data_IF_273159759664
#
_entry.id   IF_273159759664
#
_cell.length_a   1.000
_cell.length_b   1.000
_cell.length_c   1.000
_cell.angle_alpha   90.00
_cell.angle_beta   90.00
_cell.angle_gamma   90.00
#
_symmetry.space_group_name_H-M   'P 1'
#
loop_
_entity.id
_entity.type
_entity.pdbx_description
1 polymer ?
#
# COMPACT_ATOMS: atom_id res chain seq x y z
N UNK A 1 44.63 -8.06 -36.35
CA UNK A 1 44.17 -8.31 -35.12
C UNK A 1 45.29 -9.36 -33.85
N UNK A 2 46.43 -9.02 -33.25
CA UNK A 2 47.14 -9.58 -32.75
C UNK A 2 45.64 -10.84 -31.92
N UNK A 3 46.56 -12.08 -31.82
CA UNK A 3 45.96 -13.56 -31.65
C UNK A 3 45.22 -13.20 -29.91
N UNK A 4 46.16 -12.16 -29.17
CA UNK A 4 45.86 -12.01 -27.87
C UNK A 4 44.75 -11.16 -27.94
N UNK A 5 44.53 -10.42 -28.14
CA UNK A 5 43.30 -9.61 -28.57
C UNK A 5 41.97 -10.57 -28.89
N UNK A 6 42.18 -11.17 -30.17
CA UNK A 6 40.68 -12.02 -30.50
C UNK A 6 40.79 -12.92 -29.23
N UNK A 7 41.38 -13.41 -28.14
CA UNK A 7 41.52 -14.51 -26.90
C UNK A 7 40.53 -14.21 -26.03
N UNK A 8 41.26 -12.63 -25.83
CA UNK A 8 40.90 -11.60 -24.58
C UNK A 8 39.34 -11.26 -25.40
N UNK A 9 38.75 -10.99 -26.18
CA UNK A 9 37.26 -10.70 -26.91
C UNK A 9 36.93 -12.28 -26.99
N UNK A 10 37.09 -13.28 -26.99
CA UNK A 10 36.34 -14.85 -26.74
C UNK A 10 35.90 -14.63 -25.32
N UNK A 11 36.98 -14.40 -24.67
CA UNK A 11 36.64 -14.89 -23.17
C UNK A 11 35.95 -13.92 -22.44
N UNK A 12 35.78 -12.71 -23.05
CA UNK A 12 34.98 -11.54 -22.80
C UNK A 12 33.71 -12.02 -22.99
N UNK A 13 33.17 -12.20 -24.30
CA UNK A 13 31.96 -12.77 -25.17
C UNK A 13 31.48 -14.28 -24.21
N UNK A 14 32.42 -15.42 -23.85
CA UNK A 14 31.52 -16.22 -22.79
C UNK A 14 31.60 -16.19 -21.38
N UNK A 15 32.18 -14.68 -21.04
CA UNK A 15 31.69 -14.20 -19.69
C UNK A 15 30.44 -13.31 -19.69
N UNK A 16 29.89 -12.65 -20.54
CA UNK A 16 28.88 -12.14 -21.22
C UNK A 16 27.70 -12.61 -21.08
N UNK A 17 27.18 -14.35 -21.29
CA UNK A 17 26.28 -15.22 -21.58
C UNK A 17 25.93 -15.64 -20.29
N UNK A 18 25.84 -15.45 -19.51
CA UNK A 18 25.19 -15.70 -18.27
C UNK A 18 23.42 -14.40 -18.16
N UNK A 19 23.13 -15.30 -19.37
CA UNK A 19 21.52 -14.63 -19.25
C UNK A 19 20.89 -15.49 -18.35
N UNK A 20 20.64 -15.28 -17.37
CA UNK A 20 19.83 -15.81 -16.68
C UNK A 20 18.26 -15.19 -17.01
N UNK A 21 18.12 -16.54 -17.47
CA UNK A 21 16.32 -16.35 -18.27
C UNK A 21 15.51 -16.75 -17.35
N UNK A 22 14.78 -15.26 -16.54
CA UNK A 22 13.79 -15.70 -15.92
C UNK A 22 13.69 -16.99 -15.37
N UNK A 23 13.37 -17.57 -14.44
CA UNK A 23 13.34 -19.15 -14.17
C UNK A 23 11.75 -19.75 -14.40
N UNK A 24 10.57 -18.47 -13.68
CA UNK A 24 9.35 -18.38 -14.70
C UNK A 24 9.41 -17.77 -15.59
N UNK A 25 8.90 -18.94 -16.62
CA UNK A 25 8.35 -18.06 -18.28
C UNK A 25 7.39 -17.13 -18.03
N UNK A 26 7.26 -16.38 -18.67
CA UNK A 26 6.11 -15.32 -19.23
C UNK A 26 4.54 -16.13 -18.62
N UNK A 27 4.71 -17.33 -19.50
CA UNK A 27 3.24 -17.73 -19.57
C UNK A 27 2.63 -18.58 -18.26
N UNK A 28 4.12 -18.78 -17.49
CA UNK A 28 3.86 -19.50 -15.87
C UNK A 28 3.28 -18.79 -15.08
N UNK A 29 4.06 -17.56 -15.46
CA UNK A 29 3.59 -16.25 -14.28
C UNK A 29 1.75 -15.51 -14.92
N UNK A 30 1.61 -15.59 -16.15
CA UNK A 30 0.00 -15.32 -16.22
C UNK A 30 -1.15 -16.33 -15.98
N UNK A 31 -0.25 -17.93 -15.82
CA UNK A 31 -1.58 -18.22 -15.10
C UNK A 31 -1.41 -18.41 -13.64
N UNK A 32 -0.20 -17.78 -13.04
CA UNK A 32 -0.66 -17.63 -11.68
C UNK A 32 -1.21 -16.49 -11.39
N UNK A 33 -1.03 -15.46 -11.88
CA UNK A 33 -1.75 -13.95 -11.75
C UNK A 33 -3.29 -14.68 -11.79
N UNK A 34 -3.57 -15.50 -12.91
CA UNK A 34 -5.12 -16.13 -13.21
C UNK A 34 -5.17 -16.71 -12.13
N UNK A 35 -4.53 -17.82 -11.37
CA UNK A 35 -4.34 -18.42 -9.99
C UNK A 35 -5.18 -17.61 -9.05
N UNK A 36 -4.30 -16.63 -8.75
CA UNK A 36 -4.35 -15.75 -7.51
C UNK A 36 -5.98 -14.92 -7.42
N UNK A 37 -5.84 -13.98 -8.51
CA UNK A 37 -7.44 -13.33 -9.14
C UNK A 37 -9.10 -14.39 -8.38
N UNK A 38 -8.50 -15.94 -8.81
CA UNK A 38 -9.68 -16.67 -8.10
C UNK A 38 -9.48 -16.98 -6.60
N UNK A 39 -8.10 -17.53 -5.92
CA UNK A 39 -8.00 -18.30 -5.15
C UNK A 39 -8.57 -16.84 -3.63
N UNK A 40 -9.20 -17.38 -3.14
CA UNK A 40 -9.66 -16.48 -1.92
C UNK A 40 -8.61 -15.83 -0.51
N UNK A 41 -7.15 -16.31 -0.79
CA UNK A 41 -6.24 -15.65 -0.15
C UNK A 41 -5.04 -15.24 -1.14
N UNK A 42 -5.60 -14.88 -2.66
CA UNK A 42 -4.71 -14.69 -3.45
C UNK A 42 -3.09 -15.03 -3.43
N UNK A 43 -2.22 -14.48 -3.42
CA UNK A 43 -1.01 -14.81 -3.14
C UNK A 43 -0.27 -15.37 -1.41
N UNK A 44 -0.83 -14.92 -0.69
CA UNK A 44 -1.12 -15.20 0.64
C UNK A 44 -1.82 -16.47 1.54
N UNK A 45 -0.80 -17.14 1.94
CA UNK A 45 -0.62 -18.46 2.56
C UNK A 45 -2.01 -18.38 3.78
N UNK A 46 -1.56 -17.98 5.17
CA UNK A 46 -2.33 -17.50 6.05
C UNK A 46 -1.72 -16.56 7.38
N UNK A 47 -2.61 -16.60 8.16
CA UNK A 47 -2.68 -15.39 8.71
C UNK A 47 -1.25 -16.20 9.96
N UNK A 48 -0.31 -15.28 10.44
CA UNK A 48 0.52 -15.67 11.47
C UNK A 48 0.85 -13.96 12.14
N UNK A 49 1.11 -14.81 13.66
CA UNK A 49 1.91 -13.67 14.42
C UNK A 49 3.44 -13.64 13.70
N UNK A 50 3.75 -12.15 13.59
CA UNK A 50 5.33 -12.37 13.54
C UNK A 50 5.62 -11.26 14.70
N UNK A 51 6.64 -11.90 15.51
CA UNK A 51 7.50 -11.42 16.99
C UNK A 51 8.54 -10.78 16.52
N UNK A 52 8.82 -9.83 17.10
CA UNK A 52 10.35 -9.21 17.44
C UNK A 52 11.43 -10.29 17.87
N UNK A 53 11.15 -11.67 18.58
CA UNK A 53 12.43 -12.63 18.77
C UNK A 53 12.34 -13.35 17.57
N UNK A 54 11.57 -13.45 16.73
CA UNK A 54 12.21 -13.67 15.14
C UNK A 54 11.15 -15.08 15.43
N UNK A 55 10.14 -15.22 15.85
CA UNK A 55 9.25 -16.43 16.29
C UNK A 55 8.65 -16.38 14.91
N UNK A 56 7.44 -16.97 14.77
CA UNK A 56 6.50 -17.04 13.64
C UNK A 56 5.35 -18.16 14.72
N UNK A 57 3.96 -17.76 15.22
CA UNK A 57 3.34 -18.33 15.60
C UNK A 57 2.20 -17.77 15.00
N UNK A 58 1.39 -19.40 15.63
CA UNK A 58 -0.30 -19.26 14.91
C UNK A 58 -1.49 -18.17 15.57
N UNK A 59 -2.53 -17.78 14.56
CA UNK A 59 -3.72 -16.25 14.48
C UNK A 59 -3.74 -16.54 16.07
N UNK A 60 -4.13 -17.84 16.74
CA UNK A 60 -4.71 -17.53 18.06
C UNK A 60 -3.63 -17.86 18.88
N UNK A 61 -2.37 -17.47 18.61
CA UNK A 61 -1.15 -17.84 19.69
C UNK A 61 -0.23 -16.52 19.86
N UNK A 62 -0.75 -15.43 20.27
CA UNK A 62 0.19 -14.40 19.99
C UNK A 62 1.40 -14.32 20.56
N UNK A 63 1.91 -13.57 20.50
CA UNK A 63 3.71 -13.22 20.90
C UNK A 63 3.46 -13.24 22.06
N UNK A 64 4.64 -13.95 22.88
CA UNK A 64 4.61 -14.14 24.06
C UNK A 64 4.75 -12.60 24.89
N UNK A 65 4.34 -12.76 26.26
CA UNK A 65 4.68 -11.77 27.09
C UNK A 65 5.41 -10.91 26.95
N UNK A 66 5.49 -9.62 26.84
CA UNK A 66 6.47 -8.70 26.65
C UNK A 66 7.50 -8.27 25.31
N UNK A 67 6.62 -9.19 24.39
CA UNK A 67 7.46 -9.15 23.17
C UNK A 67 6.36 -9.23 22.08
N UNK A 68 6.59 -7.77 21.35
CA UNK A 68 5.59 -7.19 20.75
C UNK A 68 6.22 -7.72 19.45
N UNK A 69 4.85 -7.69 18.76
CA UNK A 69 4.91 -8.10 17.05
C UNK A 69 4.00 -7.75 16.35
N UNK A 70 3.70 -8.50 15.47
CA UNK A 70 2.54 -7.97 14.03
C UNK A 70 1.92 -9.21 13.42
N UNK A 71 0.44 -9.06 13.24
CA UNK A 71 -0.60 -10.16 12.56
C UNK A 71 -0.61 -9.94 11.11
N UNK A 72 0.16 -10.37 10.45
CA UNK A 72 -0.28 -10.04 9.22
C UNK A 72 -0.42 -12.00 8.29
N UNK A 73 -0.65 -12.15 6.74
CA UNK A 73 -0.45 -13.18 6.05
C UNK A 73 0.65 -13.20 5.55
N UNK A 74 0.96 -14.80 5.45
CA UNK A 74 2.15 -15.61 5.02
C UNK A 74 2.14 -15.39 3.67
N UNK A 75 3.17 -15.31 3.28
CA UNK A 75 3.47 -15.31 1.66
C UNK A 75 3.14 -17.37 1.19
N UNK A 76 2.31 -17.16 -0.55
CA UNK A 76 2.56 -18.52 -0.65
C UNK A 76 4.47 -18.95 -0.99
N UNK A 77 4.68 -20.18 -0.96
CA UNK A 77 5.96 -20.37 -1.46
C UNK A 77 6.21 -20.06 -2.93
N UNK A 78 5.25 -20.19 -3.58
CA UNK A 78 5.22 -19.46 -5.08
C UNK A 78 5.53 -18.01 -5.12
N UNK A 79 4.95 -17.48 -4.45
CA UNK A 79 4.85 -16.05 -4.10
C UNK A 79 6.39 -15.19 -3.81
N UNK A 80 6.83 -16.14 -2.64
CA UNK A 80 7.81 -15.85 -2.25
C UNK A 80 9.25 -16.14 -3.52
N UNK A 81 9.25 -17.50 -3.85
CA UNK A 81 10.01 -17.46 -5.74
C UNK A 81 9.92 -17.05 -6.32
N UNK A 82 9.21 -15.87 -6.84
CA UNK A 82 8.65 -15.10 -7.70
C UNK A 82 9.59 -13.89 -7.36
N UNK A 83 9.28 -13.20 -5.95
CA UNK A 83 10.24 -12.68 -5.87
C UNK A 83 12.05 -12.46 -6.00
N UNK A 84 12.05 -13.72 -4.88
CA UNK A 84 13.22 -13.84 -5.50
C UNK A 84 14.17 -14.21 -6.30
N UNK A 85 13.23 -15.19 -7.35
CA UNK A 85 14.06 -15.83 -9.14
C UNK A 85 13.82 -14.83 -10.26
N UNK A 86 12.78 -14.42 -9.94
CA UNK A 86 12.19 -13.28 -10.88
C UNK A 86 11.57 -11.60 -10.59
N UNK A 87 12.37 -11.35 -9.65
CA UNK A 87 11.96 -9.81 -8.57
C UNK A 87 10.77 -9.54 -9.16
N UNK A 88 9.56 -10.51 -8.88
CA UNK A 88 8.61 -9.68 -8.87
C UNK A 88 8.21 -10.31 -7.69
N UNK A 89 6.95 -8.89 -6.93
CA UNK A 89 6.70 -9.19 -5.90
C UNK A 89 5.06 -8.60 -6.38
N UNK A 90 4.06 -9.59 -5.89
CA UNK A 90 2.69 -9.59 -5.52
C UNK A 90 1.87 -9.14 -4.20
N UNK A 91 1.14 -8.80 -3.65
CA UNK A 91 0.39 -8.85 -2.59
C UNK A 91 1.06 -8.16 -1.71
N UNK A 92 1.56 -7.17 -1.85
CA UNK A 92 2.98 -6.62 -0.88
C UNK A 92 2.53 -6.54 -0.07
N UNK A 93 3.04 -6.86 1.14
CA UNK A 93 2.60 -6.39 3.11
C UNK A 93 3.82 -5.38 3.25
N UNK A 94 3.73 -3.88 3.50
CA UNK A 94 4.64 -3.18 4.07
C UNK A 94 4.96 -3.34 5.14
N UNK A 95 4.25 -3.82 5.92
CA UNK A 95 4.38 -4.07 7.78
C UNK A 95 5.50 -4.98 7.25
N UNK A 96 5.63 -6.27 6.88
CA UNK A 96 6.28 -7.06 7.15
C UNK A 96 7.86 -6.87 6.35
N UNK A 97 8.21 -5.75 5.20
CA UNK A 97 9.18 -5.39 4.14
C UNK A 97 9.99 -4.72 5.19
N UNK A 98 11.28 -5.15 4.52
CA UNK A 98 12.32 -4.20 4.71
C UNK A 98 12.24 -3.05 3.87
N UNK A 99 12.49 -1.97 4.51
CA UNK A 99 12.92 -0.94 3.76
C UNK A 99 13.93 -0.61 3.03
N UNK A 100 14.79 -1.41 3.01
CA UNK A 100 15.84 -0.80 1.93
C UNK A 100 15.98 -1.83 0.51
N UNK A 101 15.00 -3.08 1.05
CA UNK A 101 14.62 -4.34 0.09
C UNK A 101 13.81 -3.82 -0.63
N UNK A 102 12.60 -3.03 0.51
CA UNK A 102 11.91 -2.33 -0.06
C UNK A 102 11.93 -1.29 -1.54
N UNK A 103 13.10 -0.29 -0.92
CA UNK A 103 13.62 0.81 -1.52
C UNK A 103 14.28 0.41 -3.09
N UNK A 104 15.16 -0.93 -2.83
CA UNK A 104 15.52 -1.64 -4.13
C UNK A 104 16.24 -0.71 -4.97
N UNK A 105 17.44 0.19 -4.30
CA UNK A 105 18.09 1.00 -5.09
C UNK A 105 18.77 0.43 -5.71
N UNK A 106 19.32 -1.07 -5.91
CA UNK A 106 20.27 -2.08 -6.81
C UNK A 106 19.58 -2.19 -7.94
N UNK A 107 18.00 -2.33 -8.32
CA UNK A 107 17.19 -2.46 -9.03
C UNK A 107 16.71 -1.46 -9.63
N UNK A 108 17.16 0.15 -9.56
CA UNK A 108 16.33 1.03 -9.55
C UNK A 108 14.93 0.88 -8.87
N UNK A 109 14.75 1.01 -7.69
CA UNK A 109 13.68 1.07 -7.14
C UNK A 109 12.55 0.01 -7.29
N UNK A 110 12.54 -0.86 -8.22
CA UNK A 110 11.65 -2.07 -9.45
C UNK A 110 10.93 -2.45 -8.34
N UNK A 111 11.14 -2.76 -7.01
CA UNK A 111 10.44 -2.94 -5.73
C UNK A 111 9.03 -2.17 -5.48
N UNK A 112 9.47 -0.65 -5.43
CA UNK A 112 8.62 0.16 -5.22
C UNK A 112 7.56 0.68 -6.14
N UNK A 113 8.16 0.49 -7.50
CA UNK A 113 7.46 0.71 -8.54
C UNK A 113 6.57 -0.11 -9.06
N UNK A 114 6.91 -1.47 -8.99
CA UNK A 114 6.05 -2.96 -8.55
C UNK A 114 4.63 -2.63 -7.95
N UNK A 115 5.01 -2.07 -6.51
CA UNK A 115 4.13 -1.72 -5.33
C UNK A 115 3.31 -1.08 -5.94
N UNK A 116 3.16 0.39 -6.66
CA UNK A 116 2.32 1.09 -6.94
C UNK A 116 1.54 1.11 -8.29
N UNK A 117 1.81 -0.05 -9.03
CA UNK A 117 1.11 -0.54 -10.18
C UNK A 117 0.53 -1.36 -9.55
N UNK A 118 0.84 -2.18 -8.64
CA UNK A 118 -0.22 -2.62 -8.42
C UNK A 118 -1.29 -2.29 -7.24
N UNK A 119 -0.80 -1.68 -6.60
CA UNK A 119 -1.87 -0.29 -6.22
C UNK A 119 -2.95 0.47 -7.37
N UNK A 120 -2.42 0.69 -8.79
CA UNK A 120 -2.87 1.17 -9.52
C UNK A 120 -3.74 0.16 -10.01
N UNK A 121 -3.56 -1.10 -10.59
CA UNK A 121 -4.05 -2.53 -10.87
C UNK A 121 -5.34 -2.59 -10.14
N UNK A 122 -4.86 -2.81 -8.95
CA UNK A 122 -5.95 -2.67 -7.67
C UNK A 122 -7.68 -2.00 -7.95
N UNK A 123 -6.56 -0.67 -7.81
CA UNK A 123 -7.56 0.48 -7.73
C UNK A 123 -8.88 0.15 -9.39
N UNK A 124 -8.18 -0.15 -10.69
CA UNK A 124 -9.02 -0.20 -11.47
C UNK A 124 -9.17 -1.60 -12.35
N UNK A 125 -8.96 -2.57 -11.72
CA UNK A 125 -9.42 -3.92 -12.07
C UNK A 125 -9.71 -5.13 -11.03
N UNK A 126 -10.20 -4.37 -10.22
CA UNK A 126 -11.84 -5.03 -9.17
C UNK A 126 -10.65 -6.09 -7.96
N UNK A 127 -9.74 -5.18 -7.77
CA UNK A 127 -8.59 -6.00 -6.72
C UNK A 127 -7.40 -6.61 -7.82
N UNK A 128 -7.15 -6.60 -8.71
CA UNK A 128 -6.25 -7.37 -9.60
C UNK A 128 -6.32 -8.99 -9.15
N UNK A 129 -4.88 -9.31 -8.63
CA UNK A 129 -4.18 -10.75 -8.35
C UNK A 129 -5.22 -10.53 -6.89
N UNK A 130 -5.57 -9.42 -6.57
CA UNK A 130 -6.42 -9.64 -4.92
C UNK A 130 -7.99 -9.89 -5.18
N UNK A 131 -8.41 -10.00 -6.31
CA UNK A 131 -9.79 -9.54 -6.46
C UNK A 131 -10.65 -10.82 -5.93
N UNK A 132 -10.11 -11.60 -4.77
CA UNK A 132 -11.09 -12.15 -4.26
C UNK A 132 -10.11 -11.86 -2.62
N UNK A 133 -8.86 -11.87 -2.68
CA UNK A 133 -8.33 -11.65 -1.38
C UNK A 133 -8.47 -10.29 -0.93
N UNK A 134 -8.73 -9.34 -1.53
CA UNK A 134 -9.00 -8.38 -0.89
C UNK A 134 -10.48 -8.36 0.53
N UNK A 135 -10.33 -9.02 -0.11
CA UNK A 135 -11.59 -9.71 1.60
C UNK A 135 -11.25 -10.41 2.20
N UNK A 136 -9.67 -10.71 2.54
CA UNK A 136 -9.07 -11.75 3.16
C UNK A 136 -8.90 -11.18 4.77
N UNK A 137 -9.69 -11.39 5.58
CA UNK A 137 -9.46 -10.80 7.11
C UNK A 137 -8.32 -10.92 7.40
N UNK A 138 -7.85 -10.08 8.24
CA UNK A 138 -6.55 -10.11 8.66
C UNK A 138 -5.31 -10.83 7.99
N UNK A 139 -5.15 -10.51 6.54
CA UNK A 139 -4.70 -10.53 5.59
C UNK A 139 -3.06 -9.02 5.82
N UNK A 140 -3.62 -7.98 6.19
CA UNK A 140 -3.14 -6.77 6.49
C UNK A 140 -3.81 -6.00 7.19
N UNK A 141 -3.12 -5.15 8.06
CA UNK A 141 -3.76 -3.81 9.32
C UNK A 141 -3.20 -2.67 8.42
N UNK A 142 -4.15 -1.94 8.45
CA UNK A 142 -3.79 -0.42 8.17
C UNK A 142 -3.05 0.30 8.41
N UNK A 143 -3.08 -0.01 10.22
CA UNK A 143 -2.03 0.82 11.40
C UNK A 143 -0.47 0.34 10.95
N UNK A 144 -0.67 -0.58 11.08
CA UNK A 144 0.93 -1.43 10.75
C UNK A 144 1.58 -0.76 9.32
N UNK A 145 0.62 -0.97 8.39
CA UNK A 145 0.81 -0.68 7.32
C UNK A 145 1.65 0.83 7.16
N UNK A 146 0.73 1.85 7.54
CA UNK A 146 0.92 3.24 8.10
C UNK A 146 1.77 3.69 8.98
N UNK A 147 2.35 2.55 9.90
CA UNK A 147 3.20 2.83 11.19
C UNK A 147 4.38 2.37 9.89
N UNK A 148 4.21 1.62 9.34
CA UNK A 148 5.52 1.09 8.24
C UNK A 148 6.02 2.40 7.61
N UNK A 149 5.15 2.95 6.81
CA UNK A 149 5.12 4.08 5.79
C UNK A 149 5.70 5.33 6.71
N UNK A 150 5.13 5.78 7.62
CA UNK A 150 5.83 6.67 8.52
C UNK A 150 7.22 6.50 8.81
N UNK A 151 8.00 5.34 9.22
CA UNK A 151 8.94 5.34 9.62
C UNK A 151 10.06 4.98 8.07
N UNK A 152 9.47 4.62 6.83
CA UNK A 152 9.84 4.69 5.74
C UNK A 152 10.03 5.88 5.25
N UNK A 153 9.27 6.91 5.05
CA UNK A 153 9.58 8.27 4.78
C UNK A 153 10.44 8.96 5.81
N UNK A 154 10.57 8.88 6.97
CA UNK A 154 11.43 9.50 7.75
C UNK A 154 12.79 8.63 7.55
N UNK A 155 13.23 7.18 7.00
CA UNK A 155 14.57 7.25 6.78
C UNK A 155 14.68 7.43 5.57
N UNK A 156 13.74 7.23 4.21
CA UNK A 156 13.71 7.75 2.90
C UNK A 156 14.58 9.26 3.11
N UNK A 157 13.43 10.05 3.49
CA UNK A 157 13.58 11.39 3.59
C UNK A 157 14.82 12.97 3.84
N UNK A 158 15.22 11.89 5.13
CA UNK A 158 16.61 12.09 6.16
C UNK A 158 17.61 12.34 5.44
N UNK A 159 17.98 11.67 3.86
CA UNK A 159 18.87 11.89 3.10
C UNK A 159 18.75 12.57 1.79
N UNK A 160 19.25 14.13 1.90
CA UNK A 160 19.23 14.48 0.86
C UNK A 160 19.74 14.04 -0.65
N UNK A 161 20.65 14.11 -1.01
CA UNK A 161 20.90 12.99 -1.97
C UNK A 161 20.07 11.85 -2.68
N UNK A 162 19.16 11.06 -2.17
CA UNK A 162 18.10 10.18 -2.06
C UNK A 162 16.67 10.54 -2.86
N UNK A 163 16.77 12.01 -2.28
CA UNK A 163 15.56 12.80 -2.47
C UNK A 163 16.11 13.33 -3.72
N UNK A 164 17.12 14.09 -3.88
CA UNK A 164 17.15 14.83 -5.55
C UNK A 164 17.67 14.12 -6.37
N UNK A 165 18.16 12.27 -6.58
CA UNK A 165 18.61 11.79 -7.49
C UNK A 165 16.83 11.03 -7.74
N UNK A 166 16.31 11.05 -6.72
CA UNK A 166 14.60 10.00 -6.70
C UNK A 166 13.56 11.24 -6.68
N UNK A 167 13.62 12.62 -7.14
CA UNK A 167 12.67 12.94 -6.61
C UNK A 167 10.98 12.82 -7.22
N UNK A 168 11.23 12.55 -8.05
CA UNK A 168 9.69 11.89 -9.07
C UNK A 168 9.38 11.12 -8.56
N UNK A 169 9.55 9.67 -8.42
CA UNK A 169 9.49 8.70 -7.83
C UNK A 169 8.94 8.50 -6.41
N UNK A 170 9.87 9.77 -5.53
CA UNK A 170 9.86 9.59 -4.25
C UNK A 170 8.03 10.41 -3.81
N UNK A 171 8.22 11.35 -4.64
CA UNK A 171 6.91 11.99 -4.96
C UNK A 171 5.73 11.21 -5.09
N UNK A 172 5.72 10.33 -6.28
CA UNK A 172 4.46 9.54 -6.58
C UNK A 172 4.17 8.79 -5.43
N UNK A 173 5.03 8.16 -5.08
CA UNK A 173 4.81 7.02 -3.71
C UNK A 173 4.30 7.59 -2.68
N UNK A 174 4.67 9.06 -2.25
CA UNK A 174 3.59 9.39 -1.03
C UNK A 174 1.89 9.28 -1.72
N UNK A 175 1.60 8.91 -2.94
CA UNK A 175 0.07 8.77 -3.24
C UNK A 175 -0.38 7.17 -2.93
N UNK A 176 0.82 6.42 -2.64
CA UNK A 176 0.23 4.57 -2.40
C UNK A 176 0.44 4.04 -1.21
N UNK A 177 1.57 4.36 -0.42
CA UNK A 177 2.20 4.16 1.02
C UNK A 177 1.78 4.81 1.79
N UNK A 178 0.99 4.36 2.56
CA UNK A 178 -0.20 4.99 3.66
C UNK A 178 0.73 5.22 4.35
N UNK A 179 0.70 6.58 5.11
CA UNK A 179 1.42 7.30 5.78
C UNK A 179 0.89 8.53 6.71
N UNK A 180 -0.54 8.73 6.53
CA UNK A 180 -1.21 9.54 7.34
C UNK A 180 -1.53 9.20 8.94
N UNK A 181 -1.02 7.99 9.71
CA UNK A 181 -0.78 7.78 10.78
C UNK A 181 -2.47 7.76 11.06
N UNK A 182 -3.28 6.82 12.25
CA UNK A 182 -4.20 7.12 12.62
C UNK A 182 -4.93 8.39 12.70
N UNK A 183 -5.51 8.77 11.84
CA UNK A 183 -6.59 10.12 12.20
C UNK A 183 -7.75 10.18 12.76
N UNK A 184 -8.23 10.88 13.04
CA UNK A 184 -9.67 10.59 13.63
C UNK A 184 -11.17 10.64 12.68
N UNK A 185 -10.83 10.68 11.11
CA UNK A 185 -11.43 10.12 10.54
C UNK A 185 -11.49 8.90 10.08
N UNK A 186 -9.98 8.30 10.20
CA UNK A 186 -10.00 7.04 9.55
C UNK A 186 -10.60 6.28 11.17
N UNK A 187 -10.41 6.55 12.15
CA UNK A 187 -11.20 5.74 13.01
C UNK A 187 -12.46 6.00 12.99
N UNK A 188 -13.03 7.31 12.82
CA UNK A 188 -14.52 7.03 12.37
C UNK A 188 -14.96 6.01 11.38
N UNK A 189 -14.58 6.23 10.41
CA UNK A 189 -14.82 5.17 9.20
C UNK A 189 -14.89 3.67 9.65
N UNK A 190 -13.36 3.11 10.11
CA UNK A 190 -13.80 2.16 11.28
C UNK A 190 -14.66 1.80 11.72
N UNK A 191 -15.09 2.94 12.84
CA UNK A 191 -16.20 2.55 13.58
C UNK A 191 -17.58 2.50 13.08
N UNK A 192 -17.37 3.15 11.77
CA UNK A 192 -18.86 3.20 11.06
C UNK A 192 -19.05 1.91 10.10
N UNK A 193 -18.04 1.60 9.48
CA UNK A 193 -18.19 0.51 9.04
C UNK A 193 -18.59 -1.24 9.12
N UNK A 194 -17.66 -0.49 10.93
CA UNK A 194 -18.08 -1.90 11.91
C UNK A 194 -19.75 -1.91 12.37
N UNK A 195 -20.24 -1.28 12.43
CA UNK A 195 -21.32 -0.93 13.03
C UNK A 195 -22.24 -1.29 12.23
N UNK A 196 -22.54 -1.26 10.71
CA UNK A 196 -22.83 -1.63 9.88
C UNK A 196 -22.90 -3.03 9.98
N UNK A 197 -22.08 -3.55 9.78
CA UNK A 197 -21.46 -4.81 9.70
C UNK A 197 -22.56 -6.11 10.83
N UNK A 198 -21.93 -5.48 11.68
CA UNK A 198 -22.49 -5.58 12.95
C UNK A 198 -24.15 -6.38 13.02
N UNK A 199 -25.35 -4.93 12.36
CA UNK A 199 -26.37 -5.01 12.45
C UNK A 199 -26.63 -5.53 10.84
N UNK A 200 -26.00 -5.55 9.80
CA UNK A 200 -26.09 -6.46 8.98
C UNK A 200 -24.73 -7.04 7.97
N UNK A 201 -24.82 -8.31 8.48
CA UNK A 201 -23.58 -9.22 8.33
C UNK A 201 -23.06 -9.43 6.88
N UNK A 202 -24.16 -9.12 5.79
CA UNK A 202 -23.69 -9.38 4.48
C UNK A 202 -22.59 -8.22 4.24
N UNK A 203 -22.65 -6.97 4.95
CA UNK A 203 -21.45 -6.02 4.96
C UNK A 203 -20.28 -6.42 5.23
N UNK A 204 -20.32 -7.31 6.02
CA UNK A 204 -18.70 -8.14 6.30
C UNK A 204 -17.43 -7.81 5.76
N UNK A 205 -17.69 -8.31 4.68
CA UNK A 205 -16.64 -8.40 3.47
C UNK A 205 -16.29 -6.93 3.41
N UNK A 206 -17.12 -5.87 3.02
CA UNK A 206 -17.02 -5.07 2.40
C UNK A 206 -15.92 -3.81 3.82
N UNK A 207 -16.68 -4.50 5.36
CA UNK A 207 -15.96 -3.64 6.14
C UNK A 207 -14.51 -4.15 6.24
N UNK A 208 -14.65 -5.21 6.05
CA UNK A 208 -12.82 -6.09 6.12
C UNK A 208 -11.80 -5.26 5.03
N UNK A 209 -12.58 -4.94 3.84
CA UNK A 209 -11.62 -3.94 3.05
C UNK A 209 -11.58 -2.96 3.28
N UNK A 210 -12.50 -2.36 3.54
CA UNK A 210 -12.09 -0.83 4.32
C UNK A 210 -11.45 -0.78 5.64
N UNK A 211 -11.21 -1.56 6.10
CA UNK A 211 -10.46 -1.74 7.80
C UNK A 211 -9.16 -2.08 7.21
N UNK A 212 -8.98 -3.02 5.81
CA UNK A 212 -7.56 -3.19 6.08
C UNK A 212 -6.97 -2.40 5.16
N UNK A 213 -7.70 -2.22 3.80
CA UNK A 213 -6.92 -1.80 3.12
C UNK A 213 -7.85 -0.19 2.00
N UNK A 214 -8.30 0.68 2.35
CA UNK A 214 -8.86 1.68 2.37
C UNK A 214 -8.81 2.32 0.86
N UNK A 215 -9.33 2.26 0.05
CA UNK A 215 -8.98 3.18 -1.08
C UNK A 215 -10.38 3.93 -1.90
N UNK A 216 -10.17 4.71 -2.32
CA UNK A 216 -11.12 5.62 -2.92
C UNK A 216 -12.41 5.14 -3.33
N UNK A 217 -11.89 3.64 -4.54
CA UNK A 217 -12.86 2.97 -4.86
C UNK A 217 -13.79 2.97 -4.34
N UNK A 218 -13.50 2.81 -2.42
CA UNK A 218 -14.43 2.51 -1.67
C UNK A 218 -16.15 3.04 -1.33
N UNK A 219 -15.78 4.29 -1.87
CA UNK A 219 -16.82 4.85 -2.15
C UNK A 219 -18.07 4.29 -2.63
N UNK A 220 -17.47 4.30 -3.85
CA UNK A 220 -18.45 3.39 -5.10
C UNK A 220 -18.93 2.16 -4.19
N UNK A 221 -17.87 1.12 -3.44
CA UNK A 221 -18.42 -0.33 -3.15
C UNK A 221 -19.48 0.06 -2.09
N UNK A 222 -19.36 1.08 -0.94
CA UNK A 222 -20.51 1.23 -0.11
C UNK A 222 -21.87 1.44 -0.87
N UNK A 223 -21.85 2.57 -1.86
CA UNK A 223 -22.94 2.98 -2.85
C UNK A 223 -23.92 1.81 -3.35
N UNK A 224 -22.69 1.20 -4.14
CA UNK A 224 -23.32 0.08 -4.62
C UNK A 224 -24.32 -0.84 -3.63
N UNK A 225 -23.68 -1.39 -2.78
CA UNK A 225 -23.98 -2.37 -1.89
C UNK A 225 -25.27 -2.03 -1.34
N UNK A 226 -25.08 -0.65 -0.92
CA UNK A 226 -26.20 0.14 -0.20
C UNK A 226 -27.69 -0.12 -1.27
N UNK A 227 -27.61 0.47 -2.71
CA UNK A 227 -28.46 0.19 -3.83
C UNK A 227 -28.95 -1.64 -3.62
N UNK A 228 -28.18 -2.26 -4.08
CA UNK A 228 -28.21 -3.18 -4.34
C UNK A 228 -29.37 -4.27 -3.09
N UNK A 229 -28.41 -3.67 -1.60
CA UNK A 229 -29.55 -4.26 -0.90
C UNK A 229 -31.11 -3.67 0.11
N UNK A 230 -31.21 -2.72 -1.01
CA UNK A 230 -32.02 -1.23 -0.51
C UNK A 230 -33.13 -1.69 0.24
N UNK A 231 -34.13 -2.96 -0.37
CA UNK A 231 -35.36 -3.70 0.06
C UNK A 231 -34.86 -3.70 1.41
N UNK A 232 -33.74 -4.46 1.81
CA UNK A 232 -33.71 -5.26 2.62
C UNK A 232 -33.55 -4.15 4.61
N UNK A 233 -33.04 -2.60 3.57
CA UNK A 233 -32.01 -2.10 4.42
C UNK A 233 -33.20 -1.07 5.29
N UNK A 234 -33.09 -1.21 6.57
CA UNK A 234 -33.65 -0.15 7.80
C UNK A 234 -33.50 1.23 7.35
N UNK A 235 -34.61 2.14 7.78
CA UNK A 235 -33.91 3.88 7.67
C UNK A 235 -33.17 3.79 8.44
N UNK A 236 -32.63 2.73 9.74
CA UNK A 236 -31.62 3.60 10.37
C UNK A 236 -30.30 3.18 9.93
N UNK A 237 -30.28 1.84 9.08
CA UNK A 237 -29.40 1.15 8.57
C UNK A 237 -28.96 2.19 7.38
N UNK A 238 -29.85 2.82 6.55
CA UNK A 238 -29.63 4.03 5.41
C UNK A 238 -29.08 5.30 5.65
N UNK A 239 -29.18 5.50 7.13
CA UNK A 239 -29.03 6.81 7.37
C UNK A 239 -26.97 6.06 8.25
N UNK A 240 -26.89 5.33 8.53
CA UNK A 240 -25.65 4.47 8.82
C UNK A 240 -24.83 4.63 7.51
N UNK A 241 -25.26 3.98 6.17
CA UNK A 241 -24.74 4.28 5.29
C UNK A 241 -24.51 5.38 4.84
N UNK A 242 -25.47 6.65 4.65
CA UNK A 242 -25.54 8.05 4.13
C UNK A 242 -23.81 8.45 5.60
N UNK A 243 -23.59 8.09 6.59
CA UNK A 243 -23.07 8.89 7.30
C UNK A 243 -21.57 8.27 6.93
N UNK A 244 -21.18 6.69 6.91
CA UNK A 244 -20.02 5.97 6.22
C UNK A 244 -19.67 6.67 5.05
N UNK A 245 -20.35 7.17 3.89
CA UNK A 245 -20.43 7.53 2.76
C UNK A 245 -19.89 8.96 2.76
N UNK A 246 -20.18 9.96 3.75
CA UNK A 246 -20.28 10.98 4.09
C UNK A 246 -18.50 11.10 4.42
N UNK A 247 -18.28 10.27 5.54
CA UNK A 247 -16.86 9.64 6.15
C UNK A 247 -15.74 9.58 5.27
N UNK A 248 -16.49 8.42 4.21
CA UNK A 248 -15.34 8.30 2.93
C UNK A 248 -15.03 9.18 1.81
N UNK A 249 -16.32 10.60 1.49
CA UNK A 249 -16.03 11.28 0.90
C UNK A 249 -15.32 12.36 1.58
N UNK A 250 -14.96 12.73 3.25
CA UNK A 250 -13.99 13.32 3.76
C UNK A 250 -12.48 12.99 4.09
N UNK A 251 -12.27 11.65 4.00
CA UNK A 251 -11.21 10.88 4.38
C UNK A 251 -10.56 10.72 2.74
N UNK A 252 -10.97 11.10 1.84
CA UNK A 252 -10.66 11.15 0.18
C UNK A 252 -10.55 12.31 0.10
N UNK A 253 -10.96 13.31 0.59
CA UNK A 253 -11.07 15.07 0.43
C UNK A 253 -9.65 14.85 0.08
N UNK A 254 -9.29 15.82 -1.04
CA UNK A 254 -8.11 17.18 -1.48
C UNK A 254 -7.61 17.75 0.04
N UNK A 255 -5.81 17.84 -0.25
CA UNK A 255 -5.60 18.52 0.99
C UNK A 255 -6.51 19.53 1.29
N UNK A 256 -6.74 20.05 2.53
CA UNK A 256 -7.24 21.58 2.76
C UNK A 256 -6.03 22.30 3.22
N UNK A 257 -5.70 23.59 2.71
CA UNK A 257 -4.75 24.37 2.93
C UNK A 257 -4.58 24.97 4.03
N UNK A 258 -6.26 25.42 4.70
CA UNK A 258 -6.22 26.23 5.84
C UNK A 258 -5.71 24.87 6.88
N UNK A 259 -6.12 23.63 7.36
CA UNK A 259 -5.31 22.61 7.88
C UNK A 259 -4.07 22.98 7.48
N UNK A 260 -3.51 22.72 6.66
CA UNK A 260 -2.02 22.48 6.17
C UNK A 260 -1.22 23.64 6.28
N UNK A 261 -1.99 24.66 6.18
CA UNK A 261 -1.34 25.67 7.24
C UNK A 261 -1.07 25.95 8.66
N UNK A 262 -2.37 25.73 9.13
CA UNK A 262 -2.25 25.63 10.45
C UNK A 262 -0.96 24.88 11.29
N UNK A 263 -1.33 23.66 10.36
CA UNK A 263 -0.38 22.67 10.62
C UNK A 263 1.51 23.01 10.67
N UNK A 264 1.83 23.89 8.76
CA UNK A 264 3.16 23.90 9.48
C UNK A 264 3.35 25.62 10.13
N UNK A 265 2.51 26.18 10.56
CA UNK A 265 2.87 27.17 11.59
C UNK A 265 3.08 26.47 12.82
N UNK A 266 2.56 25.36 13.27
CA UNK A 266 2.84 24.85 14.85
C UNK A 266 4.31 24.52 14.63
N UNK A 267 4.59 24.03 13.80
CA UNK A 267 6.17 23.45 13.70
C UNK A 267 7.02 24.76 14.32
N UNK A 268 8.06 23.77 15.25
CA UNK A 268 8.99 24.65 16.03
C UNK A 268 10.06 24.65 14.93
N UNK A 269 10.90 25.92 14.96
CA UNK A 269 12.28 26.85 14.39
C UNK A 269 11.48 27.50 13.48
N UNK A 270 12.90 27.89 12.79
CA UNK A 270 12.64 28.81 11.56
C UNK A 270 13.30 28.39 10.54
N UNK A 271 12.65 27.26 9.44
CA UNK A 271 13.80 26.93 8.51
C UNK A 271 12.58 27.24 6.95
N UNK A 272 13.76 27.08 6.37
CA UNK A 272 13.52 27.78 4.75
C UNK A 272 12.30 26.85 4.33
N UNK A 273 12.08 25.98 4.66
CA UNK A 273 11.19 24.76 3.68
C UNK A 273 9.67 25.45 4.80
N UNK A 274 9.74 25.50 5.76
CA UNK A 274 8.35 26.06 6.66
C UNK A 274 7.81 27.41 5.78
N UNK A 275 8.86 28.46 5.66
CA UNK A 275 8.43 29.52 5.19
C UNK A 275 8.11 29.18 3.92
N UNK A 276 8.65 28.55 2.86
CA UNK A 276 7.91 28.19 1.55
C UNK A 276 6.63 27.71 1.38
N UNK A 277 6.26 27.17 2.55
CA UNK A 277 5.12 25.93 2.55
C UNK A 277 3.68 27.30 3.51
N UNK A 278 4.60 28.18 4.17
CA UNK A 278 3.66 29.15 4.98
C UNK A 278 2.91 30.43 3.94
N UNK A 279 4.34 30.40 2.69
CA UNK A 279 4.08 31.43 1.57
C UNK A 279 2.76 30.76 0.63
N UNK A 280 3.27 29.48 0.42
CA UNK A 280 2.61 28.27 -0.61
C UNK A 280 0.68 28.40 -0.08
N UNK A 281 0.70 28.01 0.81
CA UNK A 281 -1.03 28.39 1.87
C UNK A 281 -0.99 29.65 1.65
N UNK A 282 -0.69 30.90 1.96
CA UNK A 282 -0.91 32.33 1.71
C UNK A 282 -1.38 32.68 0.63
N UNK A 283 -0.82 32.08 -0.64
CA UNK A 283 -0.39 32.65 -1.95
C UNK A 283 -1.86 31.75 -2.50
N UNK A 284 -2.37 30.48 -2.27
CA UNK A 284 -2.91 29.60 -2.81
C UNK A 284 -3.85 29.11 -2.07
N UNK A 285 -5.12 29.38 -2.18
CA UNK A 285 -6.52 28.43 -1.53
C UNK A 285 -6.96 27.47 -2.14
N UNK A 286 -8.24 26.89 -1.48
CA UNK A 286 -8.88 25.57 -1.68
C UNK A 286 -9.47 25.51 -2.84
N UNK A 287 -9.78 27.13 -3.69
CA UNK A 287 -10.75 27.14 -4.58
C UNK A 287 -10.05 27.90 -6.00
N UNK A 288 -8.25 27.47 -5.89
CA UNK A 288 -7.31 28.29 -6.71
C UNK A 288 -7.27 26.97 -7.81
N UNK A 289 -7.94 27.31 -8.94
CA UNK A 289 -7.64 26.58 -9.77
C UNK A 289 -6.19 25.62 -9.99
N UNK A 290 -6.00 24.30 -10.12
CA UNK A 290 -4.71 23.83 -10.27
C UNK A 290 -3.75 24.12 -11.33
N UNK A 291 -4.23 24.38 -12.55
CA UNK A 291 -3.36 24.74 -13.41
C UNK A 291 -2.63 26.06 -13.01
N UNK A 292 -3.21 27.19 -12.47
CA UNK A 292 -3.14 28.70 -11.22
C UNK A 292 -1.39 28.51 -10.50
N UNK A 293 -1.26 26.55 -9.94
CA UNK A 293 -0.32 26.34 -8.39
C UNK A 293 0.76 26.24 -9.53
N UNK A 294 0.86 25.63 -10.87
CA UNK A 294 2.29 24.78 -11.34
C UNK A 294 2.59 25.69 -12.11
#
# INVERSE_FOLDING_TARGET
MPKVLLVLFIAVLLNAFTVKAQEYTSASIKQTIQDFKKDPRGPYLRIRWFCEDGTMREPKDPCPEGVDGIQHASYKPLTENLAERNHLFFGEILAAADKNKFWDAAQEQSRLKQYQLNKYLQSVDNGWILEKAQFYRGAIQSEDEEAWGIEFYEWLLKDDARLEKNYYVIRQSLKDIPHSGDDNIAQRMRSESKVIAEEFPKFMDVRVKIHGQPEVSDLALVQNFRQEYSDELTPALKEQFDALVATLNEYYAPINLERLKNQVASINGDFDVKQQLLKFTTDFDNNTPAYDVI
#
